data_IF_905139602275
#
_entry.id   IF_905139602275
#
_cell.length_a   1.000
_cell.length_b   1.000
_cell.length_c   1.000
_cell.angle_alpha   90.00
_cell.angle_beta   90.00
_cell.angle_gamma   90.00
#
_symmetry.space_group_name_H-M   'P 1'
#
loop_
_entity.id
_entity.type
_entity.pdbx_description
1 polymer ?
#
# COMPACT_ATOMS: atom_id res chain seq x y z
N UNK A 1 9.63 -2.00 -13.54
CA UNK A 1 10.13 -2.38 -12.42
C UNK A 1 9.31 -3.82 -11.37
N UNK A 2 9.64 -4.95 -11.39
CA UNK A 2 9.54 -5.83 -11.35
C UNK A 2 9.88 -6.26 -9.49
N UNK A 3 9.82 -7.28 -8.85
CA UNK A 3 10.20 -7.39 -7.20
C UNK A 3 11.45 -7.14 -7.06
N UNK A 4 12.44 -8.31 -8.07
CA UNK A 4 13.81 -8.29 -8.10
C UNK A 4 14.35 -6.96 -8.24
N UNK A 5 13.93 -5.91 -9.32
CA UNK A 5 13.97 -4.85 -9.90
C UNK A 5 13.84 -3.59 -8.43
N UNK A 6 13.03 -3.52 -7.67
CA UNK A 6 13.07 -2.59 -6.38
C UNK A 6 14.49 -2.68 -5.77
N UNK A 7 14.47 -3.84 -5.38
CA UNK A 7 15.53 -3.70 -4.18
C UNK A 7 16.73 -3.08 -5.33
N UNK A 8 17.01 -2.81 -6.48
CA UNK A 8 18.54 -2.50 -7.06
C UNK A 8 17.92 -1.20 -7.55
N UNK A 9 17.16 -0.81 -7.79
CA UNK A 9 16.74 0.86 -8.11
C UNK A 9 17.38 1.92 -7.12
N UNK A 10 17.96 2.94 -7.55
CA UNK A 10 17.93 4.34 -7.07
C UNK A 10 17.12 5.40 -7.17
N UNK A 11 16.03 4.67 -6.07
CA UNK A 11 15.09 6.13 -5.73
C UNK A 11 14.87 6.32 -4.41
N UNK A 12 14.00 7.25 -3.88
CA UNK A 12 13.54 7.67 -2.88
C UNK A 12 12.14 8.35 -2.94
N UNK A 13 11.07 7.65 -2.20
CA UNK A 13 9.87 8.15 -2.30
C UNK A 13 9.09 8.91 -0.95
N UNK A 14 9.49 10.48 -1.80
CA UNK A 14 9.26 11.53 -0.50
C UNK A 14 7.54 11.71 -0.26
N UNK A 15 7.09 11.76 0.89
CA UNK A 15 5.64 11.81 1.07
C UNK A 15 5.49 12.81 1.83
N UNK A 16 4.44 13.66 1.68
CA UNK A 16 4.17 15.11 2.24
C UNK A 16 2.85 14.86 2.73
N UNK A 17 2.64 15.19 4.11
CA UNK A 17 0.93 15.24 4.51
C UNK A 17 0.41 17.13 4.90
N UNK A 18 -0.11 17.79 4.53
CA UNK A 18 0.18 19.04 4.74
C UNK A 18 -1.88 19.11 5.07
N UNK A 19 -2.07 20.03 6.55
CA UNK A 19 -3.28 19.86 7.18
C UNK A 19 -3.07 21.41 8.01
N UNK A 20 -4.50 21.85 8.28
CA UNK A 20 -4.58 22.89 9.26
C UNK A 20 -5.17 22.20 10.68
N UNK A 21 -4.08 22.52 11.90
CA UNK A 21 -4.06 22.79 13.48
C UNK A 21 -5.51 23.03 13.72
N UNK A 22 -7.27 22.49 13.64
CA UNK A 22 -8.12 22.83 13.82
C UNK A 22 -8.26 24.23 15.09
N UNK A 23 -7.89 23.70 16.30
CA UNK A 23 -7.45 24.22 17.47
C UNK A 23 -6.64 25.82 17.13
N UNK A 24 -5.91 25.87 16.20
CA UNK A 24 -4.82 26.68 16.30
C UNK A 24 -5.62 27.48 14.88
N UNK A 25 -5.61 27.46 13.49
CA UNK A 25 -5.71 27.84 12.38
C UNK A 25 -4.19 27.59 11.71
N UNK A 26 -3.34 27.34 12.41
CA UNK A 26 -2.22 27.36 11.80
C UNK A 26 -1.82 26.23 10.89
N UNK A 27 -0.90 25.93 9.80
CA UNK A 27 -0.92 25.20 8.74
C UNK A 27 0.14 24.21 9.33
N UNK A 28 0.13 23.23 9.14
CA UNK A 28 1.40 22.20 9.47
C UNK A 28 1.56 21.37 8.05
N UNK A 29 2.55 20.59 7.99
CA UNK A 29 3.26 20.04 7.17
C UNK A 29 4.31 18.63 7.83
N UNK A 30 3.83 17.29 7.49
CA UNK A 30 4.57 16.67 8.06
C UNK A 30 5.02 16.12 7.08
N UNK A 31 6.27 15.15 6.83
CA UNK A 31 7.10 14.76 5.87
C UNK A 31 7.87 13.30 6.41
N UNK A 32 8.10 12.54 5.20
CA UNK A 32 8.49 11.10 5.71
C UNK A 32 8.97 11.06 4.16
N UNK A 33 10.19 10.13 4.52
CA UNK A 33 10.54 9.25 2.66
C UNK A 33 10.49 7.69 3.25
N UNK A 34 10.73 7.20 1.87
CA UNK A 34 11.43 5.67 2.04
C UNK A 34 12.29 5.26 0.94
N UNK A 35 13.28 4.51 1.49
CA UNK A 35 14.00 4.37 0.57
C UNK A 35 13.71 2.73 -0.29
N UNK A 36 14.10 2.29 -1.12
CA UNK A 36 13.37 0.85 -1.37
C UNK A 36 13.66 -0.30 -1.17
N UNK A 37 14.55 -0.22 0.10
CA UNK A 37 14.92 -1.21 0.86
C UNK A 37 13.66 -1.22 2.25
N UNK A 38 12.75 -0.42 2.33
CA UNK A 38 12.01 0.30 3.23
C UNK A 38 10.59 -0.35 2.66
N UNK A 39 10.73 -0.69 1.07
CA UNK A 39 9.53 -0.98 0.83
C UNK A 39 9.20 -2.48 0.52
N UNK A 40 8.33 -2.76 1.23
CA UNK A 40 8.43 -4.15 0.86
C UNK A 40 7.42 -4.91 0.43
N UNK A 41 7.43 -5.35 -0.96
CA UNK A 41 6.81 -6.26 -1.69
C UNK A 41 5.81 -7.57 -1.27
N UNK A 42 4.47 -7.64 -1.97
CA UNK A 42 3.86 -8.14 -1.28
C UNK A 42 3.54 -8.86 0.20
N UNK A 43 3.70 -7.49 0.44
CA UNK A 43 2.76 -7.45 1.90
C UNK A 43 1.57 -6.06 2.19
N UNK A 44 0.96 -6.67 2.63
CA UNK A 44 -0.49 -5.73 3.22
C UNK A 44 -0.45 -5.14 4.65
N UNK A 45 -0.52 -3.85 5.19
CA UNK A 45 -1.31 -3.57 6.57
C UNK A 45 -1.86 -4.34 7.21
N UNK A 46 -2.43 -4.29 8.49
CA UNK A 46 -3.15 -5.05 9.30
C UNK A 46 -4.43 -4.04 9.40
N UNK A 47 -5.67 -4.53 9.36
CA UNK A 47 -6.32 -3.71 9.76
C UNK A 47 -6.57 -3.64 11.38
N UNK A 48 -6.12 -2.18 11.84
CA UNK A 48 -6.36 -1.53 12.95
C UNK A 48 -7.90 -1.03 13.37
N UNK A 49 -8.66 -0.68 12.38
CA UNK A 49 -9.77 -0.43 12.75
C UNK A 49 -11.08 -1.51 12.75
N UNK A 50 -11.75 -1.72 14.14
CA UNK A 50 -13.01 -2.39 14.25
C UNK A 50 -14.05 -1.94 14.85
N UNK A 51 -15.42 -1.94 14.88
CA UNK A 51 -16.71 -1.91 15.22
C UNK A 51 -16.79 -2.42 16.69
N UNK A 52 -17.00 -1.75 17.60
CA UNK A 52 -17.28 -2.48 18.71
C UNK A 52 -19.29 -2.44 18.76
N UNK A 53 -19.74 -3.33 18.80
CA UNK A 53 -21.09 -3.03 18.11
C UNK A 53 -22.03 -3.10 19.85
N UNK A 54 -21.57 -3.38 20.71
CA UNK A 54 -22.09 -3.28 22.29
C UNK A 54 -21.97 -1.89 23.11
N UNK A 55 -21.20 -0.64 22.24
CA UNK A 55 -20.83 0.56 22.89
C UNK A 55 -21.16 1.58 21.62
N UNK A 56 -21.19 0.89 20.27
CA UNK A 56 -21.87 1.80 19.25
C UNK A 56 -20.37 2.30 18.41
N UNK A 57 -19.15 2.24 18.88
CA UNK A 57 -17.94 2.98 19.15
C UNK A 57 -17.28 2.31 17.57
N UNK A 58 -16.17 2.93 16.75
CA UNK A 58 -14.45 2.73 15.81
C UNK A 58 -13.74 2.44 17.23
N UNK A 59 -13.23 1.66 17.40
CA UNK A 59 -12.01 1.56 17.90
C UNK A 59 -10.50 1.53 17.05
N UNK A 60 -8.91 2.32 16.94
CA UNK A 60 -8.22 2.53 16.84
C UNK A 60 -7.08 1.46 17.63
N UNK A 61 -6.56 0.19 16.99
CA UNK A 61 -5.45 -0.09 17.55
C UNK A 61 -4.35 0.23 17.13
N UNK A 62 -3.82 1.26 17.79
CA UNK A 62 -2.52 1.94 17.11
C UNK A 62 -0.74 1.20 17.56
N UNK A 63 -1.48 -0.13 18.20
CA UNK A 63 -0.16 -0.87 18.67
C UNK A 63 -0.04 -1.47 17.12
N UNK A 64 -1.07 -2.08 16.29
CA UNK A 64 -0.81 -2.24 14.78
C UNK A 64 -0.33 -1.68 14.04
N UNK A 65 -0.55 -0.16 14.10
CA UNK A 65 -0.64 0.58 12.99
C UNK A 65 0.62 0.35 12.10
N UNK A 66 1.74 0.16 12.27
CA UNK A 66 3.00 -0.58 11.79
C UNK A 66 3.12 -1.82 11.26
N UNK A 67 2.16 -2.61 11.55
CA UNK A 67 2.14 -4.24 11.31
C UNK A 67 1.96 -4.75 10.32
N UNK A 68 2.45 -5.63 9.34
CA UNK A 68 2.25 -6.02 8.26
C UNK A 68 2.38 -7.40 7.98
N UNK A 69 1.49 -8.13 6.99
CA UNK A 69 1.63 -9.17 6.97
C UNK A 69 1.90 -9.64 5.39
N UNK A 70 2.66 -10.85 5.13
CA UNK A 70 2.69 -11.46 3.67
C UNK A 70 1.11 -11.60 3.36
N UNK A 71 1.72 -11.75 1.71
CA UNK A 71 0.23 -11.89 0.68
C UNK A 71 0.47 -12.69 -0.17
N UNK A 72 0.15 -13.53 -1.05
CA UNK A 72 0.15 -13.69 -2.71
C UNK A 72 0.15 -12.72 -3.41
N UNK A 73 1.47 -12.07 -4.35
CA UNK A 73 1.72 -11.02 -5.22
C UNK A 73 2.64 -11.67 -6.23
N UNK A 74 2.11 -11.47 -8.04
CA UNK A 74 2.92 -11.68 -8.50
C UNK A 74 4.52 -11.10 -8.40
N UNK A 75 5.43 -11.35 -9.14
CA UNK A 75 6.86 -11.21 -8.79
C UNK A 75 7.23 -10.36 -9.81
N UNK A 76 6.10 -10.41 -11.01
CA UNK A 76 6.29 -9.16 -12.60
C UNK A 76 5.92 -7.78 -12.00
N UNK A 77 6.45 -7.32 -13.11
CA UNK A 77 5.74 -5.65 -12.95
C UNK A 77 4.57 -5.42 -13.08
N UNK A 78 4.00 -4.44 -13.01
CA UNK A 78 2.45 -3.78 -13.29
C UNK A 78 2.54 -4.22 -14.84
N UNK A 79 3.12 -3.71 -15.59
CA UNK A 79 2.95 -3.93 -16.60
C UNK A 79 2.88 -5.04 -17.42
N UNK A 80 4.08 -5.92 -17.08
CA UNK A 80 3.78 -7.78 -17.66
C UNK A 80 2.88 -8.35 -17.27
N UNK A 81 2.10 -7.64 -15.94
CA UNK A 81 0.97 -8.63 -15.28
C UNK A 81 -0.23 -7.73 -16.17
N UNK A 82 -0.82 -6.74 -16.31
CA UNK A 82 -1.54 -6.43 -17.51
C UNK A 82 -1.22 -6.68 -18.81
N UNK A 83 -0.31 -7.30 -19.62
CA UNK A 83 -0.45 -8.01 -20.75
C UNK A 83 -0.16 -9.29 -20.34
N UNK A 84 -0.10 -10.20 -19.55
CA UNK A 84 -0.68 -11.30 -18.77
C UNK A 84 -2.18 -11.59 -18.39
N UNK A 85 -2.75 -10.62 -18.25
CA UNK A 85 -4.29 -10.45 -17.53
C UNK A 85 -5.19 -10.26 -19.17
N UNK A 86 -4.40 -9.66 -20.35
CA UNK A 86 -5.29 -9.23 -21.40
C UNK A 86 -5.04 -10.44 -22.34
N UNK A 87 -3.75 -10.93 -22.10
CA UNK A 87 -3.70 -12.54 -23.03
C UNK A 87 -4.71 -13.36 -22.71
N UNK A 88 -4.78 -13.38 -21.12
CA UNK A 88 -6.08 -14.15 -21.01
C UNK A 88 -7.66 -14.19 -20.99
N UNK A 89 -7.83 -12.92 -20.88
CA UNK A 89 -9.29 -12.54 -21.52
C UNK A 89 -9.24 -12.38 -22.86
N UNK A 90 -8.59 -12.77 -23.67
CA UNK A 90 -8.89 -12.97 -25.32
C UNK A 90 -8.65 -14.39 -25.03
N UNK A 91 -7.71 -15.12 -24.88
CA UNK A 91 -7.97 -16.52 -24.67
C UNK A 91 -9.06 -17.46 -24.44
N UNK A 92 -9.91 -16.39 -23.32
CA UNK A 92 -11.27 -17.19 -22.50
C UNK A 92 -12.21 -16.89 -23.75
N UNK A 93 -12.61 -15.68 -24.24
CA UNK A 93 -12.83 -14.74 -25.67
C UNK A 93 -13.15 -16.19 -26.31
N UNK A 94 -11.77 -16.39 -26.95
CA UNK A 94 -11.78 -17.08 -28.16
C UNK A 94 -11.95 -18.69 -27.82
N UNK A 95 -12.60 -19.31 -26.86
CA UNK A 95 -12.59 -20.69 -26.20
C UNK A 95 -14.10 -20.80 -25.96
N UNK A 96 -15.46 -19.28 -26.10
CA UNK A 96 -16.55 -19.21 -26.35
C UNK A 96 -17.09 -19.34 -27.34
#
# INVERSE_FOLDING_TARGET
MNADDLCREKFEIVAFLEGTVESTGQTVQARTSYLPSEILWGYRFEQIIRYQHNIGEYLVDYSRFNNVYMVDTSYCSAEELDEELYQQQFTQESKN
#
